data_IF_252229114153
#
_entry.id   IF_252229114153
#
_cell.length_a   1.000
_cell.length_b   1.000
_cell.length_c   1.000
_cell.angle_alpha   90.00
_cell.angle_beta   90.00
_cell.angle_gamma   90.00
#
_symmetry.space_group_name_H-M   'P 1'
#
loop_
_entity.id
_entity.type
_entity.pdbx_description
1 polymer ?
#
# COMPACT_ATOMS: atom_id res chain seq x y z
N UNK A 1 -7.82 -21.99 -24.30
CA UNK A 1 -6.68 -21.36 -24.67
C UNK A 1 -6.30 -21.57 -23.40
N UNK A 2 -5.46 -21.80 -22.65
CA UNK A 2 -4.94 -21.64 -21.27
C UNK A 2 -3.79 -20.92 -21.52
N UNK A 3 -3.66 -19.81 -21.15
CA UNK A 3 -3.13 -18.70 -21.00
C UNK A 3 -3.56 -17.23 -20.83
N UNK A 4 -4.68 -16.98 -20.77
CA UNK A 4 -5.88 -15.41 -20.61
C UNK A 4 -6.00 -14.83 -19.47
N UNK A 5 -6.63 -16.39 -18.68
CA UNK A 5 -7.08 -16.07 -17.19
C UNK A 5 -5.98 -16.15 -15.98
N UNK A 6 -4.31 -16.34 -16.63
CA UNK A 6 -3.17 -16.12 -15.58
C UNK A 6 -2.44 -14.35 -15.43
N UNK A 7 -2.29 -14.20 -16.83
CA UNK A 7 -2.14 -12.97 -17.06
C UNK A 7 -2.66 -11.54 -16.60
N UNK A 8 -3.99 -11.94 -16.50
CA UNK A 8 -5.09 -10.82 -16.09
C UNK A 8 -4.78 -11.15 -14.75
N UNK A 9 -4.46 -11.79 -13.95
CA UNK A 9 -4.98 -11.42 -12.46
C UNK A 9 -3.76 -11.04 -11.73
N UNK A 10 -2.55 -11.22 -12.05
CA UNK A 10 -1.07 -10.25 -11.65
C UNK A 10 -1.28 -8.97 -11.87
N UNK A 11 -1.76 -8.60 -13.14
CA UNK A 11 -2.23 -6.85 -13.76
C UNK A 11 -3.43 -6.55 -12.18
N UNK A 12 -4.11 -7.21 -12.23
CA UNK A 12 -5.38 -6.58 -11.12
C UNK A 12 -4.67 -6.31 -9.59
N UNK A 13 -3.84 -7.34 -9.30
CA UNK A 13 -3.32 -7.12 -8.07
C UNK A 13 -2.04 -6.22 -8.17
N UNK A 14 -1.30 -5.90 -8.93
CA UNK A 14 -0.56 -4.79 -9.22
C UNK A 14 -1.48 -3.47 -9.46
N UNK A 15 -2.82 -3.33 -9.65
CA UNK A 15 -3.46 -2.28 -9.64
C UNK A 15 -3.96 -1.86 -8.36
N UNK A 16 -4.30 -2.77 -7.31
CA UNK A 16 -4.77 -2.95 -6.35
C UNK A 16 -3.75 -2.47 -5.32
N UNK A 17 -2.66 -2.94 -5.80
CA UNK A 17 -0.86 -2.11 -4.87
C UNK A 17 -1.33 -0.81 -4.98
N UNK A 18 -1.19 -0.42 -6.30
CA UNK A 18 -1.17 1.21 -6.71
C UNK A 18 -2.07 1.76 -5.79
N UNK A 19 -3.72 1.58 -6.44
CA UNK A 19 -4.51 2.14 -5.44
C UNK A 19 -4.45 2.45 -3.77
N UNK A 20 -3.68 1.18 -3.33
CA UNK A 20 -3.64 1.12 -1.63
C UNK A 20 -3.02 1.71 -1.53
N UNK A 21 -1.76 2.07 -1.82
CA UNK A 21 -0.62 2.96 -2.04
C UNK A 21 -0.86 4.27 -1.80
N UNK A 22 -1.43 5.16 -2.71
CA UNK A 22 -2.14 6.04 -3.26
C UNK A 22 -2.85 6.71 -2.17
N UNK A 23 -4.40 5.69 -1.65
CA UNK A 23 -4.62 5.62 -0.19
C UNK A 23 -3.91 6.40 0.57
N UNK A 24 -2.92 5.40 1.05
CA UNK A 24 -1.92 5.35 2.01
C UNK A 24 -1.42 7.02 2.10
N UNK A 25 -1.01 7.39 0.80
CA UNK A 25 -0.26 8.56 0.82
C UNK A 25 -1.13 9.90 1.03
N UNK A 26 -2.16 9.60 0.69
CA UNK A 26 -3.06 10.47 0.52
C UNK A 26 -4.14 10.93 2.27
N UNK A 27 -4.00 9.79 2.77
CA UNK A 27 -4.79 9.87 4.39
C UNK A 27 -3.40 10.26 5.08
N UNK A 28 -2.17 10.21 4.87
CA UNK A 28 -0.97 10.06 5.54
C UNK A 28 -0.44 11.80 5.07
N UNK A 29 -0.89 12.34 4.38
CA UNK A 29 -0.79 13.78 3.92
C UNK A 29 -1.76 14.78 4.69
N UNK A 30 -3.36 13.61 4.52
CA UNK A 30 -4.28 14.42 5.44
C UNK A 30 -3.94 14.71 7.27
N UNK A 31 -3.33 13.73 7.39
CA UNK A 31 -3.09 13.51 8.93
C UNK A 31 -2.56 14.21 9.42
N UNK A 32 -1.06 14.40 8.87
CA UNK A 32 -0.16 15.26 8.85
C UNK A 32 -0.61 16.92 8.39
N UNK A 33 -1.59 17.20 7.94
CA UNK A 33 -1.77 18.29 7.87
C UNK A 33 -2.80 19.13 9.28
N UNK A 34 -3.96 17.81 9.43
CA UNK A 34 -5.27 17.93 10.83
C UNK A 34 -3.46 18.15 12.49
N UNK A 35 -2.33 17.48 12.09
CA UNK A 35 -1.55 17.56 13.02
C UNK A 35 -0.85 18.84 13.15
N UNK A 36 -0.85 19.56 11.60
CA UNK A 36 -0.59 21.16 12.04
C UNK A 36 -1.73 21.70 12.77
N UNK A 37 -2.64 21.77 12.54
CA UNK A 37 -3.83 22.31 12.67
C UNK A 37 -4.19 22.24 14.34
N UNK A 38 -4.04 20.89 14.85
CA UNK A 38 -4.53 21.25 15.96
C UNK A 38 -3.27 21.70 17.00
N UNK A 39 -1.62 21.16 16.00
CA UNK A 39 -1.11 21.72 16.80
C UNK A 39 -0.74 23.74 17.41
N UNK A 40 -1.34 24.05 16.59
CA UNK A 40 -1.75 25.59 16.40
C UNK A 40 -2.83 25.42 17.23
N UNK A 41 -4.23 25.32 17.10
CA UNK A 41 -4.78 24.77 18.27
C UNK A 41 -4.04 25.71 19.81
N UNK A 42 -3.68 23.43 19.95
CA UNK A 42 -2.88 23.39 21.34
C UNK A 42 -2.19 24.49 21.83
N UNK A 43 -1.17 25.00 21.21
CA UNK A 43 -0.25 26.06 21.16
C UNK A 43 -0.78 27.35 21.19
N UNK A 44 -1.91 27.27 21.06
CA UNK A 44 -2.94 29.05 20.51
C UNK A 44 -3.38 29.17 22.36
N UNK A 45 -4.67 29.75 22.13
CA UNK A 45 -5.47 30.18 23.38
C UNK A 45 -6.43 29.06 23.98
N UNK A 46 -6.23 27.41 23.54
CA UNK A 46 -6.56 26.53 24.16
C UNK A 46 -6.00 25.98 24.80
N UNK A 47 -6.15 26.27 26.13
CA UNK A 47 -6.01 25.60 27.39
C UNK A 47 -6.59 25.01 28.66
N UNK A 48 -5.78 24.36 29.58
CA UNK A 48 -6.87 23.44 30.54
C UNK A 48 -7.50 22.35 30.37
N UNK A 49 -7.79 21.84 31.72
CA UNK A 49 -7.92 20.52 31.15
C UNK A 49 -8.85 19.46 30.21
N UNK A 50 -9.43 19.88 29.49
CA UNK A 50 -9.84 19.80 28.48
C UNK A 50 -9.17 19.67 27.12
N UNK A 51 -8.26 20.97 26.80
CA UNK A 51 -7.38 20.81 25.83
C UNK A 51 -6.18 19.63 26.17
N UNK A 52 -6.11 19.09 27.47
CA UNK A 52 -5.08 18.61 28.17
C UNK A 52 -5.27 16.92 27.27
N UNK A 53 -6.58 16.63 27.96
CA UNK A 53 -7.50 15.24 27.47
C UNK A 53 -7.50 15.09 26.29
N UNK A 54 -8.15 16.11 25.26
CA UNK A 54 -8.18 16.53 23.50
C UNK A 54 -6.84 16.05 23.12
N UNK A 55 -5.37 16.53 23.85
CA UNK A 55 -4.12 16.56 23.32
C UNK A 55 -3.67 14.99 23.19
N UNK A 56 -4.28 13.99 24.55
CA UNK A 56 -3.96 12.94 24.90
C UNK A 56 -4.59 12.11 24.01
N UNK A 57 -5.73 12.23 23.57
CA UNK A 57 -6.51 11.68 22.81
C UNK A 57 -7.08 11.70 20.65
N UNK A 58 -5.37 13.34 20.55
CA UNK A 58 -5.44 13.26 19.32
C UNK A 58 -3.99 12.72 19.49
N UNK A 59 -3.49 12.44 20.35
CA UNK A 59 -1.83 11.71 20.20
C UNK A 59 -2.19 9.93 19.82
N UNK A 60 -3.19 9.48 20.66
CA UNK A 60 -3.26 8.40 20.44
C UNK A 60 -4.33 8.02 19.13
N UNK A 61 -4.77 8.65 18.66
CA UNK A 61 -5.52 8.94 16.74
C UNK A 61 -4.42 9.37 15.95
N UNK A 62 -3.88 9.80 16.31
CA UNK A 62 -2.89 10.40 15.34
C UNK A 62 -1.63 9.43 14.99
N UNK A 63 -0.81 8.62 16.03
CA UNK A 63 -0.16 7.73 15.92
C UNK A 63 -0.45 6.29 15.77
N UNK A 64 -2.05 6.26 16.09
CA UNK A 64 -2.95 4.92 15.82
C UNK A 64 -3.08 4.83 14.29
N UNK A 65 -3.29 6.28 13.27
CA UNK A 65 -3.82 6.56 12.23
C UNK A 65 -2.10 6.14 11.02
N UNK A 66 -1.50 6.47 11.61
CA UNK A 66 0.07 6.89 11.20
C UNK A 66 0.80 5.18 11.07
N UNK A 67 0.04 4.44 11.69
CA UNK A 67 0.76 2.49 11.95
C UNK A 67 -0.32 1.90 11.03
N UNK A 68 -1.83 2.50 10.68
CA UNK A 68 -2.66 2.14 10.06
C UNK A 68 -2.22 2.45 8.46
N UNK A 69 -1.55 3.30 8.18
CA UNK A 69 -1.46 3.82 6.95
C UNK A 69 -0.11 3.26 6.66
N UNK A 70 0.90 3.11 7.31
CA UNK A 70 2.44 2.13 7.20
C UNK A 70 2.05 1.31 6.57
N UNK A 71 0.92 0.28 7.22
CA UNK A 71 0.55 -0.88 7.76
C UNK A 71 -0.34 -1.30 5.86
N UNK A 72 -0.79 0.02 5.30
CA UNK A 72 -1.56 -0.30 3.95
C UNK A 72 -0.17 0.26 3.27
N UNK A 73 0.85 0.85 3.30
CA UNK A 73 1.59 1.37 2.00
C UNK A 73 2.60 -0.04 2.50
N UNK A 74 2.75 -0.82 3.39
CA UNK A 74 3.33 -2.35 3.57
C UNK A 74 2.88 -3.47 2.41
N UNK A 75 1.74 -3.43 2.80
CA UNK A 75 0.59 -4.53 1.69
C UNK A 75 0.51 -3.85 0.71
N UNK A 76 0.41 -3.09 -0.06
CA UNK A 76 0.75 -2.19 -1.28
C UNK A 76 2.01 -2.63 -1.92
N UNK A 77 3.24 -2.59 -1.59
CA UNK A 77 4.76 -2.90 -1.88
C UNK A 77 4.57 -4.35 -1.96
N UNK A 78 3.84 -5.24 -0.87
CA UNK A 78 3.96 -7.05 -0.97
C UNK A 78 3.06 -7.52 -1.78
N UNK A 79 1.92 -6.72 -2.59
CA UNK A 79 1.11 -6.84 -3.56
C UNK A 79 1.68 -6.78 -5.12
N UNK A 80 2.52 -5.76 -4.96
CA UNK A 80 3.62 -5.28 -6.16
C UNK A 80 4.17 -6.22 -6.79
N UNK A 81 5.44 -6.94 -5.25
CA UNK A 81 6.55 -7.88 -5.24
C UNK A 81 5.58 -9.22 -5.52
N UNK A 82 4.43 -9.44 -5.51
CA UNK A 82 3.58 -11.05 -5.53
C UNK A 82 3.28 -10.66 -7.51
N UNK A 83 3.00 -9.79 -7.58
CA UNK A 83 2.57 -9.67 -8.98
C UNK A 83 3.53 -9.51 -9.79
N UNK A 84 4.90 -9.08 -9.74
CA UNK A 84 6.50 -8.88 -10.86
C UNK A 84 6.61 -10.73 -10.20
N UNK A 85 6.83 -11.36 -9.40
CA UNK A 85 7.42 -12.83 -8.99
C UNK A 85 6.18 -13.81 -9.73
N UNK A 86 4.83 -13.79 -10.24
CA UNK A 86 3.99 -14.44 -11.40
C UNK A 86 4.46 -14.33 -12.18
N UNK A 87 4.37 -12.68 -12.72
CA UNK A 87 5.40 -12.29 -14.13
C UNK A 87 6.37 -13.18 -14.64
N UNK A 88 7.15 -13.20 -13.65
CA UNK A 88 8.55 -14.10 -13.78
C UNK A 88 8.26 -15.27 -13.96
N UNK A 89 7.39 -16.03 -12.99
CA UNK A 89 7.46 -17.62 -12.96
C UNK A 89 6.59 -17.49 -14.39
N UNK A 90 5.66 -17.24 -14.90
CA UNK A 90 5.22 -17.14 -15.73
C UNK A 90 6.24 -17.40 -16.92
N UNK A 91 6.50 -16.02 -17.60
CA UNK A 91 7.71 -15.88 -18.34
C UNK A 91 8.27 -17.03 -18.87
N UNK A 92 8.94 -17.80 -17.26
CA UNK A 92 10.07 -18.48 -17.18
C UNK A 92 9.39 -20.21 -17.92
N UNK A 93 7.97 -20.30 -17.24
CA UNK A 93 7.21 -21.62 -17.71
C UNK A 93 7.10 -21.62 -19.12
N UNK A 94 6.56 -20.37 -19.52
CA UNK A 94 6.22 -20.59 -20.96
C UNK A 94 7.51 -20.57 -21.64
N UNK A 95 8.71 -20.37 -21.55
CA UNK A 95 10.23 -20.52 -21.91
C UNK A 95 10.64 -21.62 -22.07
N UNK A 96 9.97 -22.22 -20.86
CA UNK A 96 10.12 -23.74 -20.32
C UNK A 96 9.43 -24.57 -21.59
N UNK A 97 8.31 -24.07 -21.78
CA UNK A 97 7.58 -25.10 -22.06
C UNK A 97 7.22 -24.43 -24.30
N UNK A 98 8.40 -23.71 -24.73
CA UNK A 98 8.66 -23.68 -25.86
C UNK A 98 9.94 -24.76 -26.22
N UNK A 99 10.48 -25.42 -25.64
CA UNK A 99 11.27 -26.69 -26.19
C UNK A 99 11.08 -26.63 -27.01
N UNK A 100 12.10 -27.01 -27.84
CA UNK A 100 12.50 -26.66 -28.86
C UNK A 100 12.67 -28.17 -29.75
N UNK A 101 12.14 -28.42 -30.89
CA UNK A 101 12.03 -29.50 -31.77
C UNK A 101 13.46 -30.72 -31.03
N UNK A 102 12.88 -31.86 -30.50
CA UNK A 102 14.31 -32.77 -30.87
C UNK A 102 14.42 -33.69 -32.11
N UNK A 103 15.46 -32.87 -32.38
CA UNK A 103 16.09 -33.35 -33.74
C UNK A 103 16.44 -35.12 -33.37
N UNK A 104 15.75 -35.59 -34.18
CA UNK A 104 15.74 -37.16 -34.57
C UNK A 104 16.88 -37.30 -35.53
N UNK A 105 18.08 -37.70 -35.19
CA UNK A 105 19.05 -38.16 -36.63
C UNK A 105 18.25 -39.42 -37.10
#
# INVERSE_FOLDING_TARGET
>A
MPGQGFSVVPEQVRDVGIYIYGLADTLSSALDSAATDVAELLNGSWTGDYADEFSEGWSEVHDGGRRIFQALATMAEKLGVTADTFRSVDANTAAALNIPKLNWT
#
